data_IF_664346626621
#
_entry.id   IF_664346626621
#
_cell.length_a   1.000
_cell.length_b   1.000
_cell.length_c   1.000
_cell.angle_alpha   90.00
_cell.angle_beta   90.00
_cell.angle_gamma   90.00
#
_symmetry.space_group_name_H-M   'P 1'
#
loop_
_entity.id
_entity.type
_entity.pdbx_description
1 polymer ?
#
# COMPACT_ATOMS: atom_id res chain seq x y z
N UNK A 1 -9.54 -13.94 3.90
CA UNK A 1 -8.49 -13.27 4.69
C UNK A 1 -7.42 -13.77 3.86
N UNK A 2 -6.86 -12.61 3.64
CA UNK A 2 -5.20 -12.86 2.62
C UNK A 2 -4.08 -13.13 3.09
N UNK A 3 -3.65 -14.21 3.14
CA UNK A 3 -2.71 -15.00 3.95
C UNK A 3 -1.25 -13.58 3.67
N UNK A 4 -0.60 -13.17 4.19
CA UNK A 4 0.80 -12.49 3.90
C UNK A 4 1.82 -13.83 3.97
N UNK A 5 2.38 -13.16 2.71
CA UNK A 5 3.93 -14.04 2.52
C UNK A 5 5.11 -13.19 2.71
N UNK A 6 5.16 -12.92 3.19
CA UNK A 6 6.55 -11.80 3.86
C UNK A 6 7.82 -12.18 2.85
N UNK A 7 8.47 -12.81 2.28
CA UNK A 7 9.21 -13.01 1.26
C UNK A 7 8.70 -12.16 -0.17
N UNK A 8 7.45 -12.17 -0.71
CA UNK A 8 6.97 -11.59 -1.66
C UNK A 8 6.96 -10.00 -0.89
N UNK A 9 6.34 -9.65 0.02
CA UNK A 9 6.50 -8.52 0.76
C UNK A 9 7.79 -7.37 0.98
N UNK A 10 8.45 -8.55 0.93
CA UNK A 10 9.80 -8.41 0.90
C UNK A 10 10.48 -7.98 -0.33
N UNK A 11 10.23 -8.65 -1.54
CA UNK A 11 10.46 -8.11 -2.72
C UNK A 11 9.84 -7.35 -3.30
N UNK A 12 8.89 -6.74 -2.64
CA UNK A 12 7.97 -4.99 -3.45
C UNK A 12 8.56 -4.36 -2.74
N UNK A 13 8.91 -4.37 -1.36
CA UNK A 13 9.19 -3.30 -0.39
C UNK A 13 10.72 -3.71 0.24
N UNK A 14 11.92 -3.55 -0.63
CA UNK A 14 12.89 -4.40 -0.13
C UNK A 14 13.99 -2.82 0.87
N UNK A 15 13.52 -1.67 0.26
CA UNK A 15 13.88 -0.33 1.12
C UNK A 15 13.80 -0.06 2.48
N UNK A 16 12.57 -1.29 2.94
CA UNK A 16 11.92 -0.42 4.38
C UNK A 16 12.66 -2.11 5.31
N UNK A 17 12.86 -3.13 4.98
CA UNK A 17 13.96 -3.96 5.30
C UNK A 17 15.50 -3.81 5.35
N UNK A 18 15.37 -3.42 4.51
CA UNK A 18 17.10 -2.88 3.93
C UNK A 18 17.52 -2.04 5.40
N UNK A 19 16.69 -0.55 5.38
CA UNK A 19 16.73 0.16 6.22
C UNK A 19 16.90 -0.29 7.83
N UNK A 20 16.70 -0.91 8.22
CA UNK A 20 16.37 -1.49 9.29
C UNK A 20 17.99 -2.40 9.89
N UNK A 21 17.86 -3.21 8.66
CA UNK A 21 19.06 -4.11 8.73
C UNK A 21 19.69 -3.25 8.78
N UNK A 22 20.31 -2.19 7.68
CA UNK A 22 21.96 -0.95 7.56
C UNK A 22 21.92 -0.79 9.35
N UNK A 23 20.46 0.08 9.86
CA UNK A 23 20.89 0.15 11.01
C UNK A 23 21.51 -0.88 12.71
N UNK A 24 21.06 -2.10 12.25
CA UNK A 24 21.59 -3.22 13.01
C UNK A 24 23.10 -3.21 12.84
N UNK A 25 23.48 -3.59 11.35
CA UNK A 25 24.49 -3.14 11.23
C UNK A 25 25.77 -2.42 11.67
N UNK A 26 25.15 -1.12 11.46
CA UNK A 26 26.21 0.54 11.91
C UNK A 26 26.00 0.14 13.48
N UNK A 27 25.19 -0.11 14.25
CA UNK A 27 24.72 -0.22 15.50
C UNK A 27 25.73 -1.64 16.11
N UNK A 28 26.06 -2.63 15.64
CA UNK A 28 27.14 -3.76 15.83
C UNK A 28 28.58 -3.08 15.85
N UNK A 29 28.75 -2.41 14.75
CA UNK A 29 29.63 -1.89 14.37
C UNK A 29 30.36 -0.68 15.51
N UNK A 30 29.31 0.26 15.95
CA UNK A 30 29.49 0.83 16.42
C UNK A 30 29.96 0.12 18.35
N UNK A 31 29.27 -1.09 18.63
CA UNK A 31 29.34 -1.45 20.15
C UNK A 31 31.12 -1.65 20.24
N UNK A 32 31.69 -1.77 19.41
CA UNK A 32 33.16 -1.76 19.22
C UNK A 32 33.79 -0.30 19.70
N UNK A 33 33.39 1.26 19.69
CA UNK A 33 33.78 1.94 20.30
C UNK A 33 33.42 2.81 21.06
N UNK A 34 31.93 2.77 21.15
CA UNK A 34 30.82 3.49 21.85
C UNK A 34 30.07 2.64 22.02
N UNK A 35 29.93 1.47 23.06
CA UNK A 35 29.23 0.08 23.90
C UNK A 35 28.15 0.74 24.23
N UNK A 36 27.36 1.66 24.89
CA UNK A 36 26.04 1.87 25.15
C UNK A 36 25.49 2.73 23.61
N UNK A 37 25.78 3.72 23.44
CA UNK A 37 25.55 4.43 21.79
C UNK A 37 24.99 3.12 20.85
N UNK A 38 25.75 2.32 20.46
CA UNK A 38 25.56 0.66 19.78
C UNK A 38 24.35 0.44 19.97
N UNK A 39 24.44 -0.13 21.09
CA UNK A 39 23.30 -1.29 21.65
C UNK A 39 22.12 0.06 21.89
N UNK A 40 21.91 1.13 22.12
CA UNK A 40 20.82 1.64 21.19
C UNK A 40 20.41 1.91 19.97
N UNK A 41 21.16 1.99 18.77
CA UNK A 41 21.14 1.74 17.63
C UNK A 41 20.33 0.28 16.99
N UNK A 42 21.28 -0.70 18.01
CA UNK A 42 20.90 -1.81 17.63
C UNK A 42 19.32 -2.35 17.72
N UNK A 43 19.22 -1.61 19.43
CA UNK A 43 17.86 -1.36 20.14
C UNK A 43 16.84 -1.03 19.34
N UNK A 44 17.00 0.18 18.59
CA UNK A 44 15.70 1.09 18.27
C UNK A 44 15.41 0.43 16.36
N UNK A 45 16.33 -0.51 16.05
CA UNK A 45 16.49 -0.88 14.47
C UNK A 45 15.42 -1.90 14.54
N UNK A 46 15.67 -2.51 15.59
CA UNK A 46 14.92 -3.81 15.76
C UNK A 46 13.29 -4.12 16.28
N UNK A 47 13.77 -3.23 17.32
CA UNK A 47 12.17 -2.59 17.74
C UNK A 47 11.11 -1.84 16.28
N UNK A 48 11.78 -1.02 15.71
CA UNK A 48 11.11 -0.28 14.47
C UNK A 48 11.10 -1.48 13.42
N UNK A 49 12.02 -2.37 12.69
CA UNK A 49 11.69 -3.15 11.99
C UNK A 49 10.50 -4.09 12.70
N UNK A 50 10.44 -4.64 13.82
CA UNK A 50 9.21 -5.52 14.08
C UNK A 50 8.16 -4.84 14.28
N UNK A 51 8.09 -3.45 14.74
CA UNK A 51 6.85 -2.46 14.32
C UNK A 51 6.42 -2.69 13.07
N UNK A 52 7.33 -2.31 12.26
CA UNK A 52 6.98 -2.63 10.50
C UNK A 52 6.25 -3.72 9.98
N UNK A 53 6.78 -4.76 10.67
CA UNK A 53 6.25 -6.07 10.83
C UNK A 53 4.62 -6.09 10.91
N UNK A 54 4.53 -5.39 12.19
CA UNK A 54 2.58 -5.62 12.67
C UNK A 54 2.11 -4.58 11.76
N UNK A 55 2.41 -3.03 11.68
CA UNK A 55 2.02 -2.65 10.72
C UNK A 55 1.38 -3.40 9.21
N UNK A 56 2.35 -4.17 9.03
CA UNK A 56 1.47 -4.83 7.87
C UNK A 56 0.62 -6.01 8.32
N UNK A 57 0.93 -7.03 8.99
CA UNK A 57 -0.36 -7.02 9.46
C UNK A 57 -1.46 -6.90 9.75
N UNK A 58 -1.49 -5.49 10.85
CA UNK A 58 -2.45 -4.55 10.83
C UNK A 58 -3.21 -4.11 9.35
N UNK A 59 -2.74 -4.01 8.74
CA UNK A 59 -2.86 -3.16 7.28
C UNK A 59 -3.81 -3.97 6.60
N UNK A 60 -3.47 -5.86 6.46
CA UNK A 60 -3.99 -6.18 5.79
C UNK A 60 -5.12 -7.16 6.74
N UNK A 61 -5.07 -7.28 8.26
CA UNK A 61 -6.04 -7.41 8.93
C UNK A 61 -7.78 -6.76 8.88
N UNK A 62 -7.10 -5.24 9.43
CA UNK A 62 -8.24 -4.12 9.01
C UNK A 62 -8.49 -3.39 7.91
N UNK A 63 -7.81 -3.48 6.88
CA UNK A 63 -7.79 -2.93 5.63
C UNK A 63 -9.29 -3.46 4.51
N UNK A 64 -9.95 -2.20 3.65
CA UNK A 64 -10.88 -2.65 2.85
C UNK A 64 -9.92 -3.17 1.86
N UNK A 65 -10.96 -4.23 1.19
CA UNK A 65 -10.48 -4.91 0.17
C UNK A 65 -11.00 -3.80 -1.02
N UNK A 66 -9.98 -3.49 -2.06
CA UNK A 66 -10.66 -2.35 -3.14
C UNK A 66 -10.16 -2.79 -4.37
N UNK A 67 -10.85 -2.46 -6.02
CA UNK A 67 -10.07 -2.12 -7.30
C UNK A 67 -9.37 -1.33 -7.51
N UNK A 68 -8.41 -1.32 -8.05
CA UNK A 68 -7.46 -0.65 -8.60
C UNK A 68 -7.03 -1.01 -10.25
N UNK A 69 -6.41 0.28 -10.84
CA UNK A 69 -5.84 -0.33 -12.23
C UNK A 69 -4.86 0.71 -12.35
N UNK A 70 -3.67 -0.50 -13.02
CA UNK A 70 -2.62 0.30 -13.28
C UNK A 70 -2.51 1.59 -14.88
N UNK A 71 -2.62 2.88 -14.55
CA UNK A 71 -2.16 4.03 -15.08
C UNK A 71 -1.10 4.06 -16.31
N UNK A 72 0.15 3.71 -14.99
CA UNK A 72 1.41 4.42 -15.22
C UNK A 72 2.03 3.02 -15.22
N UNK A 73 2.08 2.06 -15.86
CA UNK A 73 3.16 0.84 -15.22
C UNK A 73 4.49 1.26 -15.69
N UNK A 74 5.46 2.30 -16.02
CA UNK A 74 6.92 2.53 -16.37
C UNK A 74 7.17 3.17 -14.90
N UNK A 75 5.93 4.30 -14.20
CA UNK A 75 6.03 5.14 -12.86
C UNK A 75 5.45 4.23 -11.80
N UNK A 76 5.58 2.96 -12.06
CA UNK A 76 5.06 2.34 -11.17
C UNK A 76 3.46 2.75 -10.59
N UNK A 77 2.76 3.23 -11.40
CA UNK A 77 1.36 4.20 -10.87
C UNK A 77 -0.32 3.43 -11.18
N UNK A 78 -0.67 3.29 -10.25
CA UNK A 78 -2.22 2.48 -9.82
C UNK A 78 -3.31 3.43 -9.56
N UNK A 79 -4.35 3.37 -9.88
CA UNK A 79 -5.39 4.64 -9.69
C UNK A 79 -6.24 3.39 -8.33
N UNK A 80 -6.76 4.26 -7.52
CA UNK A 80 -7.61 3.53 -6.56
C UNK A 80 -9.00 4.38 -6.17
N UNK A 81 -10.54 4.22 -6.11
CA UNK A 81 -11.12 5.14 -6.23
C UNK A 81 -11.32 4.72 -4.75
N UNK A 82 -12.19 5.51 -3.94
CA UNK A 82 -12.67 5.22 -2.69
C UNK A 82 -13.91 6.40 -1.61
N UNK A 83 -14.33 6.39 -1.39
CA UNK A 83 -15.57 6.90 -0.37
C UNK A 83 -14.68 7.44 0.55
N UNK A 84 -14.45 8.68 0.56
CA UNK A 84 -13.57 9.43 1.67
C UNK A 84 -14.41 10.18 2.84
N UNK A 85 -15.74 9.39 2.86
CA UNK A 85 -17.00 10.00 3.81
C UNK A 85 -16.13 9.40 5.21
N UNK A 86 -16.23 9.73 5.85
CA UNK A 86 -15.62 8.72 7.60
C UNK A 86 -17.18 8.28 8.16
N UNK A 87 -18.14 9.12 8.46
CA UNK A 87 -19.37 9.22 9.45
C UNK A 87 -20.70 8.56 8.11
N UNK A 88 -19.89 8.25 6.73
CA UNK A 88 -21.48 7.63 6.50
C UNK A 88 -22.59 8.77 5.81
N UNK A 89 -23.38 8.17 4.97
CA UNK A 89 -24.33 9.22 4.29
C UNK A 89 -23.78 9.46 2.69
N UNK A 90 -23.63 10.92 2.00
CA UNK A 90 -23.32 11.04 0.58
C UNK A 90 -22.10 10.61 0.46
N UNK A 91 -22.01 9.48 -0.35
CA UNK A 91 -20.30 9.22 -1.08
C UNK A 91 -19.72 10.29 -1.32
N UNK A 92 -17.85 10.62 -0.96
CA UNK A 92 -17.35 11.58 -1.21
C UNK A 92 -15.92 10.97 -1.76
N UNK A 93 -16.31 10.66 -2.70
CA UNK A 93 -15.60 9.57 -3.72
C UNK A 93 -14.33 10.83 -4.36
N UNK A 94 -13.24 10.19 -3.96
CA UNK A 94 -11.98 10.22 -4.48
C UNK A 94 -11.07 9.45 -5.10
N UNK A 95 -10.46 9.75 -6.31
CA UNK A 95 -9.73 9.01 -6.86
C UNK A 95 -8.45 9.08 -6.63
N UNK A 96 -7.80 8.09 -5.72
CA UNK A 96 -5.95 8.58 -5.85
C UNK A 96 -4.92 7.66 -6.47
N UNK A 97 -4.61 8.53 -7.07
CA UNK A 97 -3.25 7.82 -8.10
C UNK A 97 -1.81 7.47 -6.68
N UNK A 98 -1.42 6.57 -6.65
CA UNK A 98 -0.73 5.97 -5.87
C UNK A 98 0.72 5.43 -6.51
N UNK A 99 1.88 5.73 -6.43
CA UNK A 99 3.15 4.79 -6.65
C UNK A 99 3.24 3.50 -5.67
N UNK A 100 3.31 2.36 -6.08
CA UNK A 100 3.43 1.12 -5.79
C UNK A 100 4.31 0.54 -6.48
N UNK A 101 4.63 -0.72 -5.96
CA UNK A 101 6.03 -1.43 -6.48
C UNK A 101 5.45 -2.89 -8.01
N UNK A 102 4.90 -2.36 -7.99
CA UNK A 102 4.23 -3.31 -9.60
C UNK A 102 5.16 -4.01 -10.53
N UNK A 103 6.30 -3.55 -10.76
CA UNK A 103 7.39 -3.93 -11.46
C UNK A 103 7.40 -5.28 -10.61
N UNK A 104 7.69 -5.35 -9.19
CA UNK A 104 8.28 -6.84 -8.23
C UNK A 104 7.51 -7.91 -8.26
N UNK A 105 5.71 -7.10 -7.92
CA UNK A 105 4.73 -8.06 -7.37
C UNK A 105 4.75 -9.10 -8.58
N UNK A 106 3.41 -10.15 -7.52
CA UNK A 106 3.29 -11.44 -8.11
C UNK A 106 2.60 -11.25 -9.85
N UNK A 107 2.68 -11.64 -10.57
CA UNK A 107 2.43 -11.68 -11.92
C UNK A 107 2.31 -10.34 -12.65
N UNK A 108 3.62 -9.71 -12.28
CA UNK A 108 4.30 -8.81 -13.37
C UNK A 108 4.85 -9.19 -14.30
N UNK A 109 5.01 -8.32 -15.86
CA UNK A 109 4.62 -7.31 -15.83
C UNK A 109 3.00 -6.86 -16.09
N UNK A 110 2.85 -5.79 -15.28
CA UNK A 110 1.54 -5.37 -15.65
C UNK A 110 1.27 -4.33 -16.70
N UNK A 111 0.22 -4.18 -17.60
CA UNK A 111 -0.07 -3.34 -18.98
C UNK A 111 -0.82 -1.67 -17.70
N UNK A 112 -0.57 -0.83 -18.38
CA UNK A 112 -1.97 -0.24 -18.37
C UNK A 112 -3.32 -0.25 -18.72
N UNK A 113 -4.23 -0.40 -17.88
CA UNK A 113 -5.36 -1.04 -17.47
C UNK A 113 -5.66 -2.19 -17.11
N UNK A 114 -4.45 -2.56 -16.57
CA UNK A 114 -4.51 -4.12 -15.76
C UNK A 114 -5.18 -4.22 -14.45
N UNK A 115 -5.71 -4.79 -14.02
CA UNK A 115 -6.81 -4.97 -13.20
C UNK A 115 -6.29 -5.43 -12.12
N UNK A 116 -6.31 -5.09 -10.71
CA UNK A 116 -5.34 -5.23 -9.57
C UNK A 116 -6.41 -5.16 -8.21
N UNK A 117 -6.06 -5.67 -7.41
CA UNK A 117 -6.87 -5.82 -6.20
C UNK A 117 -5.99 -4.96 -4.76
N UNK A 118 -6.13 -4.15 -4.67
CA UNK A 118 -5.77 -3.81 -3.21
C UNK A 118 -6.49 -4.01 -1.75
N UNK A 119 -5.59 -4.09 -0.82
CA UNK A 119 -6.12 -3.77 0.66
C UNK A 119 -5.45 -2.00 1.36
N UNK A 120 -6.68 -1.74 1.50
CA UNK A 120 -6.18 -0.03 1.65
C UNK A 120 -7.03 -0.10 2.75
N UNK A 121 -6.00 1.24 3.41
CA UNK A 121 -6.10 1.69 5.00
C UNK A 121 -6.66 3.11 4.68
N UNK A 122 -7.36 3.63 5.75
CA UNK A 122 -7.83 4.96 5.18
C UNK A 122 -7.14 5.91 6.29
N UNK A 123 -7.03 7.17 6.63
CA UNK A 123 -5.93 7.80 7.74
C UNK A 123 -6.70 9.27 7.35
N UNK A 124 -6.94 9.64 8.66
CA UNK A 124 -7.30 10.89 8.83
C UNK A 124 -5.78 11.74 9.64
N UNK A 125 -5.34 12.48 9.09
CA UNK A 125 -4.27 13.47 9.24
C UNK A 125 -4.93 15.00 9.93
N UNK A 126 -6.11 14.82 9.58
CA UNK A 126 -6.91 16.11 10.16
C UNK A 126 -7.54 15.36 11.57
N UNK A 127 -6.73 16.28 12.73
CA UNK A 127 -7.70 16.03 14.41
C UNK A 127 -8.84 16.67 14.35
N UNK A 128 -8.95 17.83 13.89
CA UNK A 128 -10.23 18.79 14.25
C UNK A 128 -11.64 17.77 13.35
N UNK A 129 -10.94 17.57 11.85
CA UNK A 129 -12.43 17.43 11.27
C UNK A 129 -12.30 15.92 11.06
N UNK A 130 -13.02 14.78 11.87
CA UNK A 130 -13.43 13.41 11.54
C UNK A 130 -14.30 13.48 10.81
N UNK A 131 -14.84 14.51 10.04
CA UNK A 131 -16.40 13.47 8.66
C UNK A 131 -15.47 13.28 7.51
N UNK A 132 -14.19 13.05 6.92
CA UNK A 132 -13.74 12.97 6.32
C UNK A 132 -12.06 12.39 6.42
N UNK A 133 -11.75 11.14 5.90
CA UNK A 133 -10.43 10.61 5.76
C UNK A 133 -9.88 11.90 4.53
N UNK A 134 -8.53 11.89 4.88
CA UNK A 134 -7.68 12.84 4.16
C UNK A 134 -6.72 11.69 3.38
N UNK A 135 -6.40 11.00 3.74
CA UNK A 135 -5.72 9.95 2.62
C UNK A 135 -5.94 8.36 3.18
N UNK A 136 -5.48 7.86 2.02
CA UNK A 136 -5.62 6.07 1.70
C UNK A 136 -4.61 5.75 1.32
N UNK A 137 -4.09 4.31 1.90
CA UNK A 137 -2.98 3.82 1.72
C UNK A 137 -3.26 2.20 1.22
N UNK A 138 -3.60 2.43 -0.57
CA UNK A 138 -3.44 1.28 -1.14
C UNK A 138 -2.53 0.33 -1.39
N UNK A 139 -2.35 -0.70 -0.55
CA UNK A 139 -1.68 -1.98 -0.83
C UNK A 139 -1.84 -3.69 -1.78
N UNK A 140 -1.03 -3.37 -3.38
CA UNK A 140 -1.99 -4.65 -3.62
C UNK A 140 -1.23 -5.43 -3.68
N UNK A 141 -2.57 -6.32 -3.70
CA UNK A 141 -2.70 -8.09 -2.81
C UNK A 141 -1.41 -8.64 -3.97
N UNK A 142 -1.21 -8.22 -5.33
CA UNK A 142 -0.09 -9.63 -5.41
C UNK A 142 1.65 -9.01 -5.22
N UNK A 143 1.75 -7.98 -4.12
CA UNK A 143 2.68 -7.66 -3.16
C UNK A 143 2.52 -8.43 -1.75
N UNK A 144 1.35 -9.02 -1.34
CA UNK A 144 1.04 -9.66 0.01
C UNK A 144 1.75 -11.37 -0.60
N UNK A 145 1.31 -11.41 -1.38
CA UNK A 145 1.17 -12.82 -1.83
C UNK A 145 1.11 -13.62 -3.04
N UNK A 146 1.78 -14.64 -3.40
CA UNK A 146 3.07 -15.17 -4.37
C UNK A 146 1.54 -16.16 -5.02
N UNK A 147 0.31 -16.52 -4.37
CA UNK A 147 -0.97 -17.07 -4.54
C UNK A 147 -1.52 -16.97 -5.52
N UNK A 148 -1.21 -17.47 -6.92
CA UNK A 148 -2.23 -16.71 -7.77
C UNK A 148 -3.76 -17.26 -7.25
N UNK A 149 -3.88 -18.03 -6.83
CA UNK A 149 -5.07 -18.46 -6.60
C UNK A 149 -6.12 -17.33 -5.68
N UNK A 150 -5.52 -16.84 -4.11
CA UNK A 150 -5.70 -15.95 -3.27
C UNK A 150 -5.58 -14.72 -3.76
N UNK A 151 -4.87 -14.00 -5.39
CA UNK A 151 -4.79 -13.09 -5.97
C UNK A 151 -6.32 -13.05 -6.55
N UNK A 152 -6.53 -14.01 -7.45
CA UNK A 152 -7.32 -14.46 -8.46
C UNK A 152 -8.51 -14.10 -7.56
N UNK A 153 -9.25 -14.40 -6.67
CA UNK A 153 -10.28 -14.40 -5.99
C UNK A 153 -10.16 -13.13 -4.84
N UNK A 154 -8.97 -12.76 -4.70
CA UNK A 154 -9.82 -11.09 -4.36
C UNK A 154 -9.69 -10.19 -5.04
N UNK A 155 -9.67 -10.30 -6.14
CA UNK A 155 -9.98 -9.63 -7.86
C UNK A 155 -11.72 -10.00 -7.78
N UNK A 156 -11.70 -11.17 -7.55
CA UNK A 156 -13.08 -11.59 -8.06
C UNK A 156 -14.50 -11.41 -6.60
N UNK A 157 -13.82 -10.81 -5.36
CA UNK A 157 -14.42 -10.93 -4.71
C UNK A 157 -14.96 -9.01 -4.33
N UNK A 158 -14.39 -8.44 -5.67
CA UNK A 158 -14.64 -6.51 -5.77
C UNK A 158 -15.72 -6.66 -6.65
N UNK A 159 -16.89 -5.96 -6.11
CA UNK A 159 -18.34 -5.78 -7.06
C UNK A 159 -17.96 -5.48 -8.45
N UNK A 160 -18.65 -5.57 -9.83
CA UNK A 160 -18.26 -4.93 -10.87
C UNK A 160 -18.72 -3.73 -10.50
N UNK A 161 -19.50 -3.11 -10.44
CA UNK A 161 -20.28 -1.79 -10.11
C UNK A 161 -18.89 -0.73 -9.48
N UNK A 162 -18.22 -1.43 -8.34
CA UNK A 162 -16.86 -0.64 -7.94
C UNK A 162 -16.01 -0.53 -8.84
N UNK A 163 -15.80 -1.67 -9.95
CA UNK A 163 -14.86 -1.89 -11.17
C UNK A 163 -15.19 -0.83 -12.37
N UNK A 164 -16.79 -0.51 -12.55
CA UNK A 164 -16.71 0.67 -13.23
C UNK A 164 -17.06 1.95 -12.75
N UNK A 165 -17.47 1.96 -11.53
CA UNK A 165 -16.84 3.45 -11.03
C UNK A 165 -15.36 4.03 -11.33
N UNK A 166 -14.80 2.85 -10.75
CA UNK A 166 -13.38 3.28 -10.85
C UNK A 166 -12.66 3.69 -12.41
N UNK A 167 -13.37 3.06 -13.21
CA UNK A 167 -12.74 2.82 -14.32
C UNK A 167 -13.92 4.13 -15.44
N UNK A 168 -14.46 4.73 -14.85
CA UNK A 168 -15.58 5.67 -14.85
C UNK A 168 -14.76 6.98 -14.62
N UNK A 169 -14.12 6.67 -13.34
CA UNK A 169 -13.18 7.97 -12.60
C UNK A 169 -12.00 8.02 -13.56
N UNK A 170 -11.42 7.02 -13.91
CA UNK A 170 -10.06 7.26 -14.33
C UNK A 170 -9.81 7.56 -15.88
N UNK A 171 -11.02 7.71 -16.29
CA UNK A 171 -11.81 8.02 -18.23
C UNK A 171 -11.72 9.81 -17.92
N UNK A 172 -12.28 10.22 -16.82
CA UNK A 172 -12.39 11.57 -16.72
C UNK A 172 -11.01 12.21 -16.58
N UNK A 173 -9.89 11.52 -15.94
CA UNK A 173 -9.19 12.56 -15.61
C UNK A 173 -8.13 12.82 -16.56
N UNK A 174 -7.56 14.25 -16.43
CA UNK A 174 -6.49 14.71 -17.27
C UNK A 174 -5.22 13.74 -17.27
N UNK A 175 -4.54 13.63 -18.51
CA UNK A 175 -3.48 12.60 -18.61
C UNK A 175 -2.10 13.91 -19.02
N UNK A 176 -0.93 13.47 -18.52
CA UNK A 176 -0.30 11.94 -18.07
C UNK A 176 -1.02 12.68 -15.90
N UNK A 177 -1.35 11.30 -15.61
CA UNK A 177 -2.13 10.92 -14.49
C UNK A 177 -0.52 11.21 -13.24
N UNK A 178 -0.69 12.32 -12.67
CA UNK A 178 0.55 12.12 -11.26
C UNK A 178 0.09 11.80 -9.92
N UNK A 179 1.20 11.33 -9.34
CA UNK A 179 0.47 11.08 -7.52
C UNK A 179 0.25 12.11 -7.04
N UNK A 180 -1.30 11.31 -6.49
CA UNK A 180 -2.43 12.41 -5.57
C UNK A 180 -3.70 11.73 -5.25
N UNK A 181 -4.64 12.83 -4.19
CA UNK A 181 -6.24 12.51 -4.67
C UNK A 181 -6.81 13.47 -5.05
N UNK A 182 -8.00 13.44 -6.04
CA UNK A 182 -8.80 13.91 -7.04
C UNK A 182 -9.66 13.94 -6.64
N UNK A 183 -10.80 14.81 -6.64
CA UNK A 183 -12.09 15.02 -6.79
C UNK A 183 -12.50 14.19 -8.00
N UNK A 184 -13.96 13.42 -8.44
CA UNK A 184 -14.15 12.57 -9.61
C UNK A 184 -15.78 13.10 -10.08
#
# INVERSE_FOLDING_TARGET
MIKIDFRVLLKCYPGEVLFYAIGVIVGIALLTVYPAFGGIVVGISLVAGFMNVYTWKGHFAGGALMPAVVVNPDKNLIAVLADMNAQGGRPYLMLKIAKRPIKSATGAPFKKGSKLATVTTFHNTNLVDKKRWTDINPIVVNCATGNRKTIKRAINAIDEEEWDDLMRAVKRMKQPMKPGIYPV
#
